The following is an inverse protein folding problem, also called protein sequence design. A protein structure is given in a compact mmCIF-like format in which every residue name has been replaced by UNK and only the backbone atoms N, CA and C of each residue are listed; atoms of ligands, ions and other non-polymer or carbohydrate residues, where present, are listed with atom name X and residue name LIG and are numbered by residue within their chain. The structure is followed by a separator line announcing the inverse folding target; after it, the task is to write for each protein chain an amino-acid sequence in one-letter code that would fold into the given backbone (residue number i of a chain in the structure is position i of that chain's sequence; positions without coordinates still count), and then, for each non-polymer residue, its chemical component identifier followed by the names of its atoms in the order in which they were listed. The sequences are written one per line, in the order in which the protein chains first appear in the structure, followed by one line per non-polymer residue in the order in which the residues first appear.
data_IF_168716138467
#
_entry.id   IF_168716138467
#
_cell.length_a   1.000
_cell.length_b   1.000
_cell.length_c   1.000
_cell.angle_alpha   90.00
_cell.angle_beta   90.00
_cell.angle_gamma   90.00
#
_symmetry.space_group_name_H-M   'P 1'
#
loop_
_entity.id
_entity.type
_entity.pdbx_description
1 polymer ?
#
# COMPACT_ATOMS: atom_id res chain seq x y z
N UNK A 1 -17.53 -11.38 -4.41
CA UNK A 1 -15.95 -10.98 -3.91
C UNK A 1 -15.94 -9.48 -3.20
N UNK A 2 -16.31 -9.66 -1.95
CA UNK A 2 -16.94 -8.25 -1.32
C UNK A 2 -16.95 -8.09 0.71
N UNK A 3 -16.72 -10.14 0.70
CA UNK A 3 -16.91 -10.19 2.23
C UNK A 3 -15.50 -10.15 3.06
N UNK A 4 -14.38 -10.67 2.15
CA UNK A 4 -13.33 -10.14 2.88
C UNK A 4 -12.91 -8.33 2.92
N UNK A 5 -13.36 -7.81 1.72
CA UNK A 5 -12.80 -6.49 1.74
C UNK A 5 -13.83 -6.07 3.04
N UNK A 6 -15.03 -6.11 3.20
CA UNK A 6 -15.92 -5.47 4.38
C UNK A 6 -15.17 -5.85 5.73
N UNK A 7 -15.08 -7.06 6.16
CA UNK A 7 -14.28 -7.64 7.24
C UNK A 7 -12.67 -6.92 7.67
N UNK A 8 -12.59 -6.73 6.68
CA UNK A 8 -11.00 -6.31 6.93
C UNK A 8 -11.32 -4.87 7.21
N UNK A 9 -11.90 -4.20 6.84
CA UNK A 9 -12.42 -2.40 6.27
C UNK A 9 -12.67 -2.57 7.77
N UNK A 10 -13.79 -2.97 8.40
CA UNK A 10 -14.40 -2.75 9.89
C UNK A 10 -13.18 -3.03 11.13
N UNK A 11 -12.64 -4.27 10.60
CA UNK A 11 -11.64 -4.55 12.28
C UNK A 11 -10.54 -3.32 12.16
N UNK A 12 -10.02 -2.15 11.27
CA UNK A 12 -9.25 -1.12 11.13
C UNK A 12 -9.96 -0.11 10.95
N UNK A 13 -9.71 0.79 11.49
CA UNK A 13 -9.63 2.27 11.55
C UNK A 13 -9.14 2.73 10.76
N UNK A 14 -7.89 2.59 10.94
CA UNK A 14 -7.38 3.36 9.70
C UNK A 14 -5.98 2.51 8.77
N UNK A 15 -6.08 2.95 7.66
CA UNK A 15 -5.00 1.98 6.87
C UNK A 15 -4.16 3.27 6.09
N UNK A 16 -3.04 3.33 6.44
CA UNK A 16 -1.95 4.25 4.96
C UNK A 16 -0.66 3.35 4.81
N UNK A 17 -0.66 3.67 4.12
CA UNK A 17 0.72 3.47 2.97
C UNK A 17 2.31 3.20 3.86
N UNK A 18 2.77 2.46 4.04
CA UNK A 18 4.41 2.79 5.21
C UNK A 18 5.23 2.04 3.90
N UNK A 19 5.88 3.55 3.24
CA UNK A 19 7.37 3.03 2.51
C UNK A 19 8.32 2.73 3.52
N UNK A 20 8.59 2.70 5.02
CA UNK A 20 9.68 2.30 5.53
C UNK A 20 9.76 0.92 6.01
N UNK A 21 8.49 0.55 5.72
CA UNK A 21 8.24 -1.49 5.90
C UNK A 21 8.96 -1.86 4.50
N UNK A 22 8.87 -0.92 3.38
CA UNK A 22 9.13 -2.07 2.10
C UNK A 22 10.41 -1.98 1.69
N UNK A 23 11.32 -3.53 1.09
CA UNK A 23 12.22 -3.72 0.51
C UNK A 23 12.74 -2.44 -0.06
N UNK A 24 13.86 -1.96 0.41
CA UNK A 24 14.63 -0.65 -0.23
C UNK A 24 14.50 -1.16 -1.84
N UNK A 25 14.59 -2.03 -2.28
CA UNK A 25 14.48 -2.25 -3.99
C UNK A 25 13.41 -1.87 -4.73
N UNK A 26 12.58 -2.14 -3.91
CA UNK A 26 11.29 -1.97 -4.43
C UNK A 26 10.59 -0.55 -4.30
N UNK A 27 11.39 0.83 -3.71
CA UNK A 27 11.07 1.90 -3.89
C UNK A 27 11.00 2.69 -5.12
N UNK A 28 10.33 3.76 -4.93
CA UNK A 28 10.69 4.34 -6.43
C UNK A 28 11.69 5.26 -6.24
N UNK A 29 12.75 5.52 -7.38
CA UNK A 29 14.23 5.98 -7.53
C UNK A 29 13.87 7.65 -7.10
N UNK A 30 15.01 8.13 -6.39
CA UNK A 30 14.46 9.36 -5.82
C UNK A 30 14.61 10.28 -6.79
N UNK A 31 15.03 9.92 -8.37
CA UNK A 31 14.88 10.87 -9.92
C UNK A 31 13.47 10.96 -10.26
N UNK A 32 12.66 9.99 -9.75
CA UNK A 32 10.99 9.84 -10.19
C UNK A 32 10.58 11.46 -10.13
N UNK A 33 10.99 12.00 -8.69
CA UNK A 33 10.54 13.19 -8.61
C UNK A 33 10.85 14.40 -9.22
N UNK A 34 11.38 14.61 -10.00
CA UNK A 34 11.35 15.57 -11.37
C UNK A 34 10.58 15.17 -12.83
N UNK A 35 10.41 13.91 -12.81
CA UNK A 35 10.14 13.09 -14.29
C UNK A 35 8.27 14.16 -14.46
N UNK A 36 8.07 14.43 -15.95
CA UNK A 36 6.65 14.14 -15.95
C UNK A 36 5.79 13.40 -15.77
N UNK A 37 4.04 13.04 -15.55
CA UNK A 37 3.56 12.70 -15.06
C UNK A 37 2.95 12.08 -14.19
N UNK A 38 2.68 10.73 -13.70
CA UNK A 38 2.08 10.04 -12.61
C UNK A 38 3.21 9.90 -12.33
N UNK A 39 4.48 9.61 -12.65
CA UNK A 39 6.18 8.98 -12.20
C UNK A 39 6.20 9.95 -10.50
N UNK A 40 6.12 11.24 -11.07
CA UNK A 40 6.78 12.00 -10.78
C UNK A 40 5.95 11.97 -8.69
N UNK A 41 4.58 11.38 -8.89
CA UNK A 41 4.22 11.37 -7.42
C UNK A 41 3.62 9.80 -6.84
N UNK A 42 3.94 8.96 -7.83
CA UNK A 42 3.67 7.84 -7.63
C UNK A 42 5.01 6.80 -6.30
N UNK A 43 3.94 6.41 -5.45
CA UNK A 43 4.61 5.42 -4.23
C UNK A 43 5.03 4.37 -4.13
N UNK A 44 4.86 3.72 -5.52
CA UNK A 44 4.84 2.26 -5.64
C UNK A 44 5.55 1.97 -6.99
N UNK A 45 6.31 1.00 -7.12
CA UNK A 45 6.78 0.45 -8.90
C UNK A 45 6.02 -0.54 -9.00
N UNK A 46 4.71 0.11 -10.19
CA UNK A 46 4.01 -1.10 -11.03
C UNK A 46 4.79 -1.84 -12.01
N UNK A 47 4.31 -2.83 -11.83
CA UNK A 47 4.90 -4.15 -13.16
C UNK A 47 4.14 -4.34 -13.83
N UNK A 48 4.47 -5.36 -14.64
CA UNK A 48 3.46 -5.76 -15.52
C UNK A 48 4.10 -7.23 -15.99
N UNK A 49 3.98 -8.32 -15.97
CA UNK A 49 4.82 -9.66 -16.26
C UNK A 49 3.44 -10.40 -17.14
N UNK A 50 2.44 -10.53 -16.32
CA UNK A 50 1.48 -11.17 -17.06
C UNK A 50 -0.19 -10.41 -16.28
N UNK A 51 0.38 -10.04 -15.26
CA UNK A 51 -0.44 -9.56 -14.28
C UNK A 51 -0.03 -8.41 -13.52
N UNK A 52 -1.01 -7.00 -13.54
CA UNK A 52 -0.15 -6.13 -12.94
C UNK A 52 -0.26 -6.24 -11.46
N UNK A 53 1.15 -5.43 -11.04
CA UNK A 53 1.19 -5.67 -9.44
C UNK A 53 2.41 -4.21 -9.06
N UNK A 54 2.16 -4.24 -7.91
CA UNK A 54 3.14 -3.41 -7.57
C UNK A 54 4.90 -4.15 -6.74
N UNK A 55 5.73 -3.81 -7.41
CA UNK A 55 7.42 -4.60 -7.10
C UNK A 55 7.16 -4.04 -5.71
N UNK A 56 7.78 -5.65 -5.13
CA UNK A 56 7.98 -5.64 -3.42
C UNK A 56 6.91 -5.47 -2.50
N UNK A 57 5.75 -5.44 -3.73
CA UNK A 57 4.36 -5.80 -2.96
C UNK A 57 3.78 -4.51 -2.15
N UNK A 58 2.57 -4.27 -1.32
CA UNK A 58 2.23 -3.05 -0.92
C UNK A 58 2.31 -3.44 0.92
N UNK A 59 3.08 -2.12 1.18
CA UNK A 59 3.11 -2.48 2.98
C UNK A 59 2.42 -0.92 3.24
N UNK A 60 1.50 -1.31 4.48
CA UNK A 60 0.39 -1.05 4.71
C UNK A 60 0.55 -0.94 6.41
N UNK A 61 0.65 0.52 6.97
CA UNK A 61 0.49 0.18 8.81
C UNK A 61 -1.34 0.29 8.91
N UNK A 62 -1.84 -0.33 9.85
CA UNK A 62 -3.22 -0.94 9.97
C UNK A 62 -3.42 0.11 11.71
N UNK A 63 -4.72 0.51 11.63
CA UNK A 63 -4.81 0.83 13.44
C UNK A 63 -5.76 -0.02 13.21
N UNK A 64 -6.42 -0.62 14.52
CA UNK A 64 -7.40 -1.26 14.83
C UNK A 64 -8.58 -0.76 15.07
N UNK A 65 -9.69 -1.52 14.96
CA UNK A 65 -11.25 -0.41 15.33
C UNK A 65 -11.05 -0.58 16.78
N UNK A 66 -11.97 0.22 17.45
CA UNK A 66 -12.40 0.43 18.92
C UNK A 66 -13.56 -0.63 18.86
N UNK A 67 -14.10 -0.74 18.37
CA UNK A 67 -15.16 -2.28 18.17
C UNK A 67 -15.20 -3.21 18.64
N UNK A 68 -14.23 -3.95 18.82
CA UNK A 68 -13.32 -5.44 19.13
C UNK A 68 -12.76 -5.49 20.56
N UNK A 69 -13.05 -4.00 21.62
CA UNK A 69 -12.59 -4.81 22.88
C UNK A 69 -13.49 -5.11 24.01
N UNK A 70 -14.19 -5.64 23.61
CA UNK A 70 -15.22 -6.60 24.38
C UNK A 70 -14.98 -8.28 24.00
N UNK A 71 -14.08 -8.44 25.16
CA UNK A 71 -13.98 -9.86 25.07
C UNK A 71 -12.67 -10.03 26.06
#
# INVERSE_FOLDING_TARGET
MSFMLIRLLQSFSSISLDQASAPPDSLPPPDWKGLPGRKAIEQVIPRLHLTLYALGGLWVRMKESAEGTEG
#
